data_IF_375340364625
#
_entry.id   IF_375340364625
#
_cell.length_a   1.000
_cell.length_b   1.000
_cell.length_c   1.000
_cell.angle_alpha   90.00
_cell.angle_beta   90.00
_cell.angle_gamma   90.00
#
_symmetry.space_group_name_H-M   'P 1'
#
loop_
_entity.id
_entity.type
_entity.pdbx_description
1 polymer ?
#
# COMPACT_ATOMS: atom_id res chain seq x y z
N UNK A 1 -8.01 -14.37 19.06
CA UNK A 1 -6.20 -14.00 18.27
C UNK A 1 -5.61 -13.12 19.33
N UNK A 2 -5.78 -11.83 19.90
CA UNK A 2 -4.46 -11.06 20.96
C UNK A 2 -4.57 -12.41 22.07
N UNK A 3 -5.31 -12.39 22.33
CA UNK A 3 -5.09 -13.52 23.59
C UNK A 3 -4.00 -14.61 23.77
N UNK A 4 -4.17 -14.97 22.25
CA UNK A 4 -3.24 -16.72 21.54
C UNK A 4 -1.45 -16.00 21.88
N UNK A 5 -1.36 -14.77 20.92
CA UNK A 5 -0.07 -13.86 20.86
C UNK A 5 0.39 -14.07 22.25
N UNK A 6 -0.22 -13.29 22.87
CA UNK A 6 0.17 -13.00 24.76
C UNK A 6 0.09 -14.78 25.63
N UNK A 7 -0.52 -15.77 25.03
CA UNK A 7 0.36 -16.73 25.70
C UNK A 7 1.51 -17.52 25.11
N UNK A 8 1.47 -16.96 23.64
CA UNK A 8 3.20 -16.77 23.05
C UNK A 8 4.48 -16.32 23.50
N UNK A 9 3.76 -15.25 23.76
CA UNK A 9 4.86 -14.42 24.44
C UNK A 9 5.36 -14.41 25.90
N UNK A 10 4.20 -14.82 26.98
CA UNK A 10 4.26 -14.69 28.49
C UNK A 10 4.83 -16.35 28.85
N UNK A 11 4.22 -16.84 28.27
CA UNK A 11 4.68 -18.76 28.51
C UNK A 11 5.55 -19.39 27.97
N UNK A 12 5.83 -18.98 26.84
CA UNK A 12 7.13 -19.26 25.68
C UNK A 12 6.38 -20.18 24.68
N UNK A 13 4.94 -20.57 24.72
CA UNK A 13 4.67 -22.02 24.54
C UNK A 13 3.07 -21.71 24.46
N UNK A 14 2.59 -22.80 23.51
CA UNK A 14 1.51 -23.31 23.68
C UNK A 14 0.83 -25.17 23.62
N UNK A 15 -0.53 -24.90 23.93
CA UNK A 15 -0.92 -26.62 23.86
C UNK A 15 -1.32 -26.69 22.40
N UNK A 16 -0.76 -27.46 21.95
CA UNK A 16 -1.86 -28.30 20.80
C UNK A 16 -2.51 -29.07 20.89
N UNK A 17 -4.26 -28.29 20.38
CA UNK A 17 -5.73 -28.86 20.82
C UNK A 17 -5.52 -30.57 20.33
N UNK A 18 -4.55 -31.05 19.44
CA UNK A 18 -4.94 -32.28 19.02
C UNK A 18 -4.93 -33.41 20.02
N UNK A 19 -3.82 -33.27 20.81
CA UNK A 19 -3.33 -34.14 21.71
C UNK A 19 -2.74 -33.83 22.90
N UNK A 20 -3.14 -32.75 23.12
CA UNK A 20 -2.75 -31.98 24.97
C UNK A 20 -1.69 -31.40 24.85
N UNK A 21 -0.43 -31.45 23.86
CA UNK A 21 0.52 -31.53 24.26
C UNK A 21 1.14 -30.02 24.22
N UNK A 22 1.70 -29.90 25.55
CA UNK A 22 2.62 -28.57 25.44
C UNK A 22 3.98 -28.01 24.85
N UNK A 23 3.85 -27.44 23.71
CA UNK A 23 4.34 -26.85 22.64
C UNK A 23 5.64 -25.42 22.80
N UNK A 24 6.50 -25.64 23.65
CA UNK A 24 7.60 -24.96 24.19
C UNK A 24 8.22 -23.96 22.85
N UNK A 25 8.31 -22.75 22.30
CA UNK A 25 8.90 -21.85 21.38
C UNK A 25 10.57 -21.82 21.70
N UNK A 26 11.47 -21.69 20.71
CA UNK A 26 12.55 -21.88 21.02
C UNK A 26 13.40 -20.80 19.63
N UNK A 27 13.91 -19.90 20.12
CA UNK A 27 14.66 -18.42 19.34
C UNK A 27 13.11 -17.62 17.88
N UNK A 28 11.81 -18.11 18.59
CA UNK A 28 10.61 -16.56 18.07
C UNK A 28 10.92 -15.49 18.48
N UNK A 29 10.61 -14.70 17.81
CA UNK A 29 10.54 -13.60 18.07
C UNK A 29 8.91 -12.84 17.52
N UNK A 30 8.14 -12.01 18.49
CA UNK A 30 6.68 -11.23 17.53
C UNK A 30 6.86 -9.86 17.29
N UNK A 31 6.78 -9.57 15.89
CA UNK A 31 6.81 -7.90 15.65
C UNK A 31 5.50 -8.07 14.75
N UNK A 32 4.57 -6.67 15.57
CA UNK A 32 3.66 -6.18 14.86
C UNK A 32 3.46 -5.08 14.46
N UNK A 33 2.68 -4.89 13.28
CA UNK A 33 2.83 -3.50 13.29
C UNK A 33 1.19 -3.02 13.23
N UNK A 34 1.23 -2.10 13.35
CA UNK A 34 -0.82 -1.63 13.67
C UNK A 34 -1.07 -0.35 13.14
N UNK A 35 -2.64 0.29 13.09
CA UNK A 35 -2.44 1.41 13.17
C UNK A 35 -3.09 2.22 14.28
N UNK A 36 -3.22 3.52 14.68
CA UNK A 36 -3.22 3.93 16.10
C UNK A 36 -4.85 3.25 16.26
N UNK A 37 -5.09 2.89 17.28
CA UNK A 37 -6.43 2.49 17.70
C UNK A 37 -7.37 3.34 17.80
N UNK A 38 -7.80 4.71 16.74
CA UNK A 38 -7.94 6.13 17.10
C UNK A 38 -8.60 5.62 15.16
N UNK A 39 -8.01 4.88 15.00
CA UNK A 39 -9.02 4.30 13.27
C UNK A 39 -10.09 3.93 13.32
N UNK A 40 -11.06 4.11 12.63
CA UNK A 40 -12.35 3.30 12.34
C UNK A 40 -12.45 2.42 12.42
N UNK A 41 -13.10 1.58 13.15
CA UNK A 41 -12.76 0.11 12.69
C UNK A 41 -11.80 -0.77 13.59
N UNK A 42 -10.86 -0.39 14.12
CA UNK A 42 -9.76 -0.88 14.56
C UNK A 42 -10.29 -1.54 15.86
N UNK A 43 -9.77 -2.32 16.27
CA UNK A 43 -9.98 -2.84 17.99
C UNK A 43 -8.80 -3.03 18.92
N UNK A 44 -8.47 -2.07 20.17
CA UNK A 44 -8.23 -2.33 21.04
C UNK A 44 -7.57 -3.09 21.33
N UNK A 45 -6.24 -2.92 21.42
CA UNK A 45 -5.26 -4.04 21.90
C UNK A 45 -5.19 -3.84 23.55
N UNK A 46 -5.22 -5.03 24.25
CA UNK A 46 -5.52 -5.40 25.73
C UNK A 46 -4.26 -4.51 26.57
N UNK A 47 -4.02 -4.05 27.75
CA UNK A 47 -3.00 -3.92 28.52
C UNK A 47 -2.01 -5.45 29.07
N UNK A 48 -3.10 -6.53 29.02
CA UNK A 48 -2.38 -7.54 29.34
C UNK A 48 -1.14 -8.49 28.10
N UNK A 49 -1.48 -8.03 26.78
CA UNK A 49 -0.48 -8.10 25.95
C UNK A 49 0.22 -6.91 25.87
N UNK A 50 -0.01 -6.04 25.99
CA UNK A 50 0.30 -4.23 25.50
C UNK A 50 1.91 -4.36 26.70
N UNK A 51 1.83 -4.99 27.78
CA UNK A 51 2.77 -5.09 28.87
C UNK A 51 4.25 -6.17 28.52
N UNK A 52 3.78 -6.46 27.31
CA UNK A 52 4.93 -7.50 26.58
C UNK A 52 5.37 -6.89 25.63
N UNK A 53 5.13 -6.14 25.00
CA UNK A 53 5.32 -5.91 23.53
C UNK A 53 5.65 -4.08 23.88
N UNK A 54 7.10 -3.60 23.71
CA UNK A 54 7.32 -2.33 23.49
C UNK A 54 6.49 -1.96 22.00
N UNK A 55 5.96 -0.18 22.43
CA UNK A 55 5.40 0.29 21.27
C UNK A 55 6.24 1.45 21.02
N UNK A 56 6.59 1.00 19.31
CA UNK A 56 6.94 2.40 18.89
C UNK A 56 6.17 3.19 17.51
N UNK A 57 5.80 4.54 17.90
CA UNK A 57 4.83 5.29 17.31
C UNK A 57 6.59 5.55 15.92
N UNK A 58 5.70 5.21 14.54
CA UNK A 58 6.19 6.06 13.59
C UNK A 58 5.38 6.94 12.80
N UNK A 59 5.21 8.13 12.69
CA UNK A 59 4.63 8.86 12.04
C UNK A 59 5.35 9.38 10.10
N UNK A 60 4.54 10.09 9.54
CA UNK A 60 4.55 10.32 8.59
C UNK A 60 5.96 11.11 8.78
N UNK A 61 7.24 11.20 7.40
CA UNK A 61 7.76 12.44 7.66
C UNK A 61 7.41 13.10 7.28
N UNK A 62 8.14 14.07 8.07
CA UNK A 62 7.93 15.75 7.90
C UNK A 62 8.39 16.48 6.76
N UNK A 63 7.85 17.48 6.39
CA UNK A 63 8.03 18.10 5.41
C UNK A 63 10.33 18.23 4.78
N UNK A 64 10.78 18.56 5.78
CA UNK A 64 12.04 18.41 5.23
C UNK A 64 12.84 17.40 4.99
N UNK A 65 12.41 16.30 5.70
CA UNK A 65 12.64 14.92 5.76
C UNK A 65 11.94 14.37 4.12
N UNK A 66 10.55 14.65 3.67
CA UNK A 66 10.39 14.53 2.37
C UNK A 66 10.94 15.25 1.36
N UNK A 67 11.44 16.78 1.34
CA UNK A 67 12.50 16.83 0.53
C UNK A 67 13.62 16.41 0.08
N UNK A 68 14.51 15.76 1.16
CA UNK A 68 15.46 15.16 1.29
C UNK A 68 15.35 13.95 0.51
N UNK A 69 14.40 12.64 1.33
CA UNK A 69 14.28 11.70 0.58
C UNK A 69 13.84 11.79 -1.31
N UNK A 70 12.41 12.54 -1.46
CA UNK A 70 12.51 12.72 -3.07
C UNK A 70 13.50 13.89 -3.73
N UNK A 71 13.84 14.50 -3.27
CA UNK A 71 15.13 15.17 -3.97
C UNK A 71 16.46 14.15 -4.00
N UNK A 72 16.62 13.15 -3.35
CA UNK A 72 17.36 12.50 -3.48
C UNK A 72 17.05 11.23 -4.82
N UNK A 73 15.92 10.92 -5.03
CA UNK A 73 15.33 10.01 -5.99
C UNK A 73 15.23 10.77 -7.49
N UNK A 74 14.73 11.96 -6.92
CA UNK A 74 14.72 13.20 -8.56
C UNK A 74 15.92 13.40 -8.82
N UNK A 75 16.88 13.41 -7.95
CA UNK A 75 18.66 13.83 -8.38
C UNK A 75 19.21 12.61 -9.06
N UNK A 76 18.67 11.30 -8.47
CA UNK A 76 19.20 10.08 -8.85
C UNK A 76 18.31 9.94 -10.96
N UNK A 77 16.82 10.19 -10.65
CA UNK A 77 16.74 10.05 -11.80
C UNK A 77 16.89 11.43 -13.36
N UNK A 78 17.04 12.52 -12.42
CA UNK A 78 17.50 13.78 -13.60
C UNK A 78 18.75 13.50 -14.21
N UNK A 79 19.34 12.63 -13.50
CA UNK A 79 20.88 12.24 -13.83
C UNK A 79 21.02 11.78 -15.10
N UNK A 80 19.96 11.51 -16.10
CA UNK A 80 20.21 10.34 -17.22
C UNK A 80 20.03 11.36 -18.29
N UNK A 81 18.99 12.94 -17.79
CA UNK A 81 18.23 14.40 -18.44
C UNK A 81 19.66 15.36 -18.36
N UNK A 82 21.07 15.66 -19.05
CA UNK A 82 21.58 16.63 -18.55
C UNK A 82 20.72 17.72 -18.11
N UNK A 83 20.31 18.05 -19.13
CA UNK A 83 19.74 19.60 -19.25
C UNK A 83 18.45 19.59 -18.20
N UNK A 84 18.16 18.81 -17.45
CA UNK A 84 16.90 18.73 -16.75
C UNK A 84 17.78 19.04 -14.83
N UNK A 85 19.02 18.50 -15.06
CA UNK A 85 19.33 18.59 -13.24
C UNK A 85 19.70 19.72 -12.70
N UNK A 86 19.66 21.13 -13.44
CA UNK A 86 19.20 22.47 -12.36
C UNK A 86 17.90 22.36 -11.88
N UNK A 87 17.12 21.60 -12.00
CA UNK A 87 15.40 21.90 -11.85
C UNK A 87 14.99 20.52 -10.56
N UNK A 88 16.04 19.88 -10.20
CA UNK A 88 15.65 18.92 -8.72
C UNK A 88 15.17 19.44 -7.84
N UNK A 89 15.42 20.60 -7.07
CA UNK A 89 14.88 21.43 -6.19
C UNK A 89 13.45 21.69 -6.47
N UNK A 90 13.23 22.63 -7.51
CA UNK A 90 12.28 22.90 -7.79
C UNK A 90 11.28 22.44 -7.86
N UNK A 91 11.54 21.26 -8.86
CA UNK A 91 10.74 19.71 -8.98
C UNK A 91 10.38 19.19 -7.78
N UNK A 92 11.03 18.92 -6.69
CA UNK A 92 10.99 17.70 -5.28
C UNK A 92 10.26 19.28 -4.47
N UNK A 93 10.31 20.22 -4.36
CA UNK A 93 9.52 21.32 -3.19
C UNK A 93 8.42 21.35 -4.03
N UNK A 94 7.74 21.61 -5.66
CA UNK A 94 6.25 21.63 -6.23
C UNK A 94 6.24 20.22 -5.38
N UNK A 95 6.58 18.85 -5.74
CA UNK A 95 5.93 17.71 -4.95
C UNK A 95 5.44 17.62 -3.86
N UNK A 96 6.06 17.85 -3.03
CA UNK A 96 6.17 18.09 -1.49
C UNK A 96 4.84 18.71 -1.27
N UNK A 97 5.14 20.45 -1.57
CA UNK A 97 3.67 21.51 -1.34
C UNK A 97 2.86 20.78 -1.70
N UNK A 98 2.42 20.67 -2.79
CA UNK A 98 1.39 19.89 -3.87
C UNK A 98 0.98 18.52 -2.44
N UNK A 99 1.73 17.56 -2.35
CA UNK A 99 1.14 16.53 -1.19
C UNK A 99 0.56 17.10 -0.01
N UNK A 100 1.40 18.23 0.75
CA UNK A 100 1.49 18.67 1.96
C UNK A 100 -0.37 19.61 1.76
N UNK A 101 -0.17 20.10 1.18
CA UNK A 101 -1.39 21.29 0.22
C UNK A 101 -2.62 19.88 -0.09
N UNK A 102 -2.46 19.03 -0.63
CA UNK A 102 -3.55 17.73 -0.27
C UNK A 102 -3.96 17.32 0.80
N UNK A 103 -2.67 17.02 1.52
CA UNK A 103 -3.15 16.15 2.53
C UNK A 103 -3.79 17.24 3.68
N UNK A 104 -3.97 18.37 3.72
CA UNK A 104 -4.57 19.37 4.59
C UNK A 104 -5.61 19.47 3.69
N UNK A 105 -6.06 19.27 2.82
CA UNK A 105 -7.27 19.72 1.88
C UNK A 105 -8.31 18.33 2.25
N UNK A 106 -7.95 17.39 1.94
CA UNK A 106 -8.50 16.18 1.64
C UNK A 106 -8.03 15.35 2.63
N UNK A 107 -8.88 15.30 3.95
CA UNK A 107 -9.49 14.14 5.23
C UNK A 107 -9.76 12.88 5.10
N UNK A 108 -9.80 12.12 6.11
CA UNK A 108 -10.47 10.99 6.21
C UNK A 108 -12.06 11.48 6.42
N UNK A 109 -12.18 12.54 6.89
CA UNK A 109 -13.65 13.01 7.66
C UNK A 109 -14.32 13.36 6.48
N UNK A 110 -14.04 13.85 5.53
CA UNK A 110 -14.86 14.00 3.88
C UNK A 110 -14.95 12.86 3.54
N UNK A 111 -13.94 12.08 2.70
CA UNK A 111 -13.88 11.11 2.60
C UNK A 111 -13.17 9.57 2.84
N UNK A 112 -13.58 8.83 3.40
CA UNK A 112 -12.63 7.73 4.40
C UNK A 112 -11.65 7.90 3.42
N UNK A 113 -11.52 7.47 1.77
CA UNK A 113 -10.67 7.27 0.96
C UNK A 113 -9.24 8.37 1.07
N UNK A 114 -9.71 9.88 1.13
CA UNK A 114 -8.54 10.17 1.22
C UNK A 114 -7.12 10.13 2.67
N UNK A 115 -6.73 9.03 2.08
CA UNK A 115 -5.61 8.84 3.13
C UNK A 115 -4.22 8.61 1.82
N UNK A 116 -3.38 9.74 2.66
CA UNK A 116 -2.01 9.57 1.73
C UNK A 116 -1.20 8.77 2.25
N UNK A 117 -0.99 7.58 1.80
CA UNK A 117 -0.26 6.23 2.42
C UNK A 117 0.98 6.31 1.38
N UNK A 118 2.03 5.57 1.93
CA UNK A 118 3.32 5.16 1.23
C UNK A 118 3.02 3.51 0.64
N UNK A 119 3.11 3.46 -0.53
CA UNK A 119 2.67 2.19 -1.46
C UNK A 119 3.22 1.00 -0.83
N UNK A 120 2.85 0.09 -0.87
CA UNK A 120 3.61 -1.23 -0.96
C UNK A 120 4.00 -1.49 -2.57
N UNK A 121 5.24 -2.07 -3.00
CA UNK A 121 5.86 -2.11 -3.81
C UNK A 121 4.68 -3.20 -5.58
N UNK A 122 3.97 -3.55 -4.68
CA UNK A 122 2.62 -4.41 -5.41
C UNK A 122 1.87 -3.18 -5.74
N UNK A 123 1.70 -2.49 -4.71
CA UNK A 123 0.63 -1.20 -4.91
C UNK A 123 0.83 -0.20 -6.08
N UNK A 124 2.02 -0.13 -6.10
CA UNK A 124 2.96 1.07 -6.63
C UNK A 124 2.86 0.47 -8.22
N UNK A 125 3.06 -0.36 -8.26
CA UNK A 125 2.70 -1.47 -9.70
C UNK A 125 1.52 -1.74 -10.17
N UNK A 126 0.60 -1.59 -9.41
CA UNK A 126 -0.61 -1.77 -9.88
C UNK A 126 -1.23 -0.20 -10.20
N UNK A 127 -0.80 0.52 -8.86
CA UNK A 127 -1.11 1.97 -9.93
C UNK A 127 -0.47 2.18 -11.13
N UNK A 128 0.65 2.28 -10.64
CA UNK A 128 1.62 2.63 -12.31
C UNK A 128 0.88 2.15 -13.59
N UNK A 129 0.29 0.84 -13.52
CA UNK A 129 -0.29 -0.13 -14.41
C UNK A 129 -1.63 0.43 -14.59
N UNK A 130 -2.23 0.95 -13.47
CA UNK A 130 -4.14 1.80 -13.89
C UNK A 130 -3.45 2.91 -14.83
N UNK A 131 -2.41 3.54 -14.70
CA UNK A 131 -2.44 4.59 -15.32
C UNK A 131 -1.71 4.99 -16.39
N UNK A 132 -0.40 3.53 -16.51
CA UNK A 132 -0.44 3.52 -17.94
C UNK A 132 -1.64 3.09 -19.07
N UNK A 133 -2.88 2.10 -18.45
CA UNK A 133 -4.09 1.96 -19.12
C UNK A 133 -5.05 2.90 -19.18
N UNK A 134 -4.86 4.18 -18.77
CA UNK A 134 -5.68 5.31 -18.49
C UNK A 134 -4.98 6.15 -19.75
N UNK A 135 -3.72 6.29 -19.95
CA UNK A 135 -3.00 7.25 -20.79
C UNK A 135 -2.85 6.71 -21.98
N UNK A 136 -2.80 5.23 -22.13
CA UNK A 136 -2.01 4.84 -23.66
C UNK A 136 -3.37 4.21 -24.88
N UNK A 137 -3.98 3.13 -23.98
CA UNK A 137 -5.56 2.30 -24.80
C UNK A 137 -6.53 3.21 -24.75
N UNK A 138 -6.24 4.47 -23.87
CA UNK A 138 -7.84 5.49 -24.09
C UNK A 138 -7.97 5.84 -25.19
N UNK A 139 -6.49 6.00 -25.47
CA UNK A 139 -6.40 6.43 -27.56
C UNK A 139 -6.74 5.67 -28.24
N UNK A 140 -6.72 4.58 -28.35
CA UNK A 140 -6.92 3.40 -29.08
C UNK A 140 -8.17 2.93 -29.79
N UNK A 141 -8.52 2.49 -31.13
CA UNK A 141 -9.16 1.98 -31.48
C UNK A 141 -9.64 0.67 -31.60
N UNK A 142 -8.79 -0.02 -31.71
CA UNK A 142 -8.89 -1.07 -32.33
C UNK A 142 -8.67 -2.35 -30.88
N UNK A 143 -9.07 -3.45 -30.62
CA UNK A 143 -9.32 -4.54 -29.95
C UNK A 143 -7.92 -4.95 -29.35
N UNK A 144 -7.43 -5.20 -30.83
CA UNK A 144 -5.95 -5.85 -31.04
C UNK A 144 -5.17 -5.08 -30.28
N UNK A 145 -4.84 -3.67 -30.56
CA UNK A 145 -4.07 -2.56 -30.09
C UNK A 145 -4.21 -2.42 -28.67
N UNK A 146 -5.27 -2.60 -28.06
CA UNK A 146 -6.17 -2.15 -26.52
C UNK A 146 -5.21 -3.64 -26.10
N UNK A 147 -5.71 -4.70 -26.11
CA UNK A 147 -4.55 -6.15 -25.67
C UNK A 147 -2.68 -6.07 -25.52
N UNK A 148 -2.68 -5.53 -26.84
CA UNK A 148 -1.32 -5.69 -27.00
C UNK A 148 -0.34 -4.47 -26.18
N UNK A 149 -1.40 -3.52 -25.69
CA UNK A 149 -0.82 -2.56 -24.65
C UNK A 149 -0.71 -3.00 -23.10
N UNK A 150 -1.77 -4.43 -22.84
CA UNK A 150 -2.23 -5.39 -21.79
C UNK A 150 -1.27 -5.79 -21.47
N UNK A 151 -0.75 -6.93 -22.67
CA UNK A 151 0.27 -7.36 -22.88
C UNK A 151 1.85 -6.98 -22.31
N UNK A 152 1.98 -5.89 -23.26
CA UNK A 152 3.37 -4.81 -22.67
C UNK A 152 3.39 -4.88 -21.33
N UNK A 153 2.38 -4.39 -20.66
CA UNK A 153 2.41 -3.62 -19.28
C UNK A 153 2.92 -5.32 -18.51
N UNK A 154 2.09 -6.78 -18.30
CA UNK A 154 2.84 -7.67 -17.93
C UNK A 154 4.09 -8.07 -18.24
N UNK A 155 4.53 -8.22 -19.40
CA UNK A 155 5.85 -8.44 -19.58
C UNK A 155 6.83 -7.19 -19.00
N UNK A 156 6.84 -6.19 -19.09
CA UNK A 156 7.53 -4.88 -18.44
C UNK A 156 7.29 -5.13 -17.00
N UNK A 157 6.21 -5.34 -16.29
CA UNK A 157 6.17 -5.59 -15.02
C UNK A 157 7.25 -6.85 -14.25
N UNK A 158 6.57 -7.97 -15.34
CA UNK A 158 7.95 -9.10 -15.59
C UNK A 158 8.99 -8.77 -15.09
N UNK A 159 9.43 -8.53 -16.69
CA UNK A 159 11.21 -8.38 -16.47
C UNK A 159 11.59 -7.10 -15.40
N UNK A 160 10.94 -5.69 -14.93
CA UNK A 160 11.51 -5.36 -14.03
C UNK A 160 11.10 -5.58 -12.64
N UNK A 161 10.30 -5.94 -12.30
CA UNK A 161 9.90 -7.05 -11.22
C UNK A 161 10.23 -8.58 -10.88
N UNK A 162 10.99 -8.96 -10.83
CA UNK A 162 11.50 -10.51 -11.09
C UNK A 162 10.41 -11.63 -10.39
N UNK A 163 10.12 -10.63 -8.43
CA UNK A 163 9.37 -11.28 -7.75
C UNK A 163 7.90 -10.75 -7.77
N UNK A 164 7.74 -10.29 -8.26
CA UNK A 164 6.25 -9.80 -8.84
C UNK A 164 5.23 -10.83 -9.50
N UNK A 165 4.29 -11.79 -9.37
CA UNK A 165 3.85 -12.01 -10.51
C UNK A 165 2.56 -11.40 -10.89
N UNK A 166 2.67 -11.14 -12.20
CA UNK A 166 1.88 -10.12 -12.91
C UNK A 166 0.78 -10.59 -13.44
N UNK A 167 1.18 -12.13 -13.69
CA UNK A 167 -0.46 -12.25 -14.11
C UNK A 167 -1.94 -12.60 -12.62
N UNK A 168 -1.20 -13.07 -11.35
CA UNK A 168 -1.61 -12.55 -10.28
C UNK A 168 -2.25 -11.39 -9.89
N UNK A 169 -1.22 -10.45 -9.83
CA UNK A 169 -1.27 -9.26 -9.16
C UNK A 169 -1.63 -8.20 -9.83
N UNK A 170 -2.00 -8.20 -11.35
CA UNK A 170 -2.55 -7.33 -12.30
C UNK A 170 -3.70 -8.08 -12.82
N UNK A 171 -4.16 -8.80 -11.76
CA UNK A 171 -5.48 -9.01 -12.56
C UNK A 171 -6.58 -8.06 -13.02
N UNK A 172 -7.41 -8.38 -14.30
CA UNK A 172 -8.52 -7.27 -14.45
C UNK A 172 -9.56 -7.76 -13.94
N UNK A 173 -9.89 -6.38 -13.32
CA UNK A 173 -9.69 -5.11 -13.58
C UNK A 173 -9.16 -4.50 -12.73
N UNK A 174 -8.75 -3.07 -13.26
CA UNK A 174 -7.49 -2.27 -11.64
C UNK A 174 -8.48 -1.92 -11.58
N UNK A 175 -9.17 -1.84 -10.95
CA UNK A 175 -10.38 -1.33 -9.89
C UNK A 175 -10.19 -0.59 -9.10
N UNK A 176 -10.10 0.62 -8.11
CA UNK A 176 -9.51 1.72 -7.03
C UNK A 176 -11.10 2.38 -6.89
N UNK A 177 -11.71 1.87 -5.77
CA UNK A 177 -12.61 2.80 -5.02
C UNK A 177 -13.09 2.16 -3.88
N UNK A 178 -13.65 3.06 -3.43
CA UNK A 178 -14.71 2.86 -1.77
C UNK A 178 -15.90 2.41 -1.86
N UNK A 179 -16.60 1.92 -3.08
CA UNK A 179 -17.84 1.67 -2.79
C UNK A 179 -18.41 0.46 -2.26
N UNK A 180 -17.01 -0.70 -1.80
CA UNK A 180 -17.19 -1.28 -1.07
C UNK A 180 -16.60 -1.49 0.33
N UNK A 181 -15.74 -0.51 0.53
CA UNK A 181 -14.51 -0.16 1.63
C UNK A 181 -14.72 1.20 1.84
N UNK A 182 -14.67 1.39 3.50
CA UNK A 182 -14.45 2.83 3.54
C UNK A 182 -13.33 3.40 3.25
N UNK A 183 -12.10 2.73 2.74
CA UNK A 183 -10.83 2.80 2.24
C UNK A 183 -10.98 2.59 0.72
N UNK A 184 -10.10 3.56 -0.36
CA UNK A 184 -9.85 3.14 -1.45
C UNK A 184 -8.96 2.09 -1.36
N UNK A 185 -9.33 1.02 -1.70
CA UNK A 185 -9.07 -0.14 -1.80
C UNK A 185 -8.88 -0.42 -3.44
N UNK A 186 -7.96 -1.08 -3.53
CA UNK A 186 -8.05 -2.07 -4.95
C UNK A 186 -8.78 -3.53 -4.93
N UNK A 187 -10.15 -3.09 -5.88
CA UNK A 187 -11.60 -4.13 -6.02
C UNK A 187 -11.41 -5.11 -6.92
N UNK A 188 -12.21 -6.36 -6.60
CA UNK A 188 -12.51 -7.07 -7.55
C UNK A 188 -13.73 -7.06 -7.94
N UNK A 189 -13.75 -7.33 -9.83
CA UNK A 189 -15.01 -7.54 -10.56
C UNK A 189 -16.53 -7.44 -9.71
N UNK A 190 -16.21 -8.91 -8.84
CA UNK A 190 -17.63 -9.42 -8.55
C UNK A 190 -17.64 -8.50 -7.22
N UNK A 191 -17.26 -7.82 -6.50
CA UNK A 191 -17.14 -6.73 -5.39
C UNK A 191 -17.56 -5.26 -5.81
N UNK A 192 -17.78 -4.84 -6.71
CA UNK A 192 -18.24 -4.01 -7.86
C UNK A 192 -20.04 -4.29 -8.52
N UNK A 193 -19.37 -5.59 -8.88
CA UNK A 193 -21.04 -5.78 -9.62
C UNK A 193 -22.27 -6.14 -8.53
N UNK A 194 -21.75 -6.41 -7.63
CA UNK A 194 -22.99 -6.94 -6.41
C UNK A 194 -23.55 -5.57 -5.48
N UNK A 195 -22.77 -4.72 -5.54
CA UNK A 195 -22.87 -3.20 -5.19
C UNK A 195 -23.49 -2.42 -6.24
N UNK A 196 -23.30 -2.44 -7.67
CA UNK A 196 -24.23 -1.85 -8.93
C UNK A 196 -25.48 -2.35 -8.73
N UNK A 197 -25.42 -4.12 -8.56
CA UNK A 197 -27.23 -4.51 -8.44
C UNK A 197 -28.18 -4.32 -7.03
N UNK A 198 -27.80 -3.36 -6.87
CA UNK A 198 -28.47 -2.83 -5.36
C UNK A 198 -28.78 -1.44 -6.03
N UNK A 199 -28.38 -0.41 -6.80
CA UNK A 199 -29.10 0.43 -7.55
C UNK A 199 -29.92 0.28 -8.44
#
# INVERSE_FOLDING_TARGET
MISFLRQLVEAGGFWRPLDATWIKLDRIQFVGACNPPTDPGLAVLTQKFLRHAPLVMVDYPGEASLNQIYGTFNTAALKVVPNLRGHTNPLTSAMVECYLASQKRFTSDIQACYIYKTFSLKELIRIWAREALRLFPDRLVSKEEKIWTWDQLHLMAQEHFPNFNSHKDLMEPILFSNWTSKDCISLDKDGVKARLSHF
#
